data_IF_411308376841
#
_entry.id   IF_411308376841
#
_cell.length_a   1.000
_cell.length_b   1.000
_cell.length_c   1.000
_cell.angle_alpha   90.00
_cell.angle_beta   90.00
_cell.angle_gamma   90.00
#
_symmetry.space_group_name_H-M   'P 1'
#
loop_
_entity.id
_entity.type
_entity.pdbx_description
1 polymer ?
#
# COMPACT_ATOMS: atom_id res chain seq x y z
N UNK A 1 4.53 -15.66 13.11
CA UNK A 1 3.85 -14.27 13.00
C UNK A 1 4.43 -13.37 12.78
N UNK A 2 4.01 -11.98 12.33
CA UNK A 2 4.45 -11.00 11.73
C UNK A 2 4.05 -9.70 12.73
N UNK A 3 4.95 -8.34 12.97
CA UNK A 3 4.52 -7.18 13.15
C UNK A 3 5.01 -6.28 12.21
N UNK A 4 3.63 -5.68 11.60
CA UNK A 4 3.12 -4.63 10.72
C UNK A 4 3.70 -3.31 11.49
N UNK A 5 4.95 -2.52 11.03
CA UNK A 5 4.75 -1.07 11.67
C UNK A 5 3.96 -0.46 10.88
N UNK A 6 3.73 -0.16 9.39
CA UNK A 6 3.65 1.01 8.31
C UNK A 6 3.06 -0.10 7.16
N UNK A 7 2.32 0.82 6.33
CA UNK A 7 1.75 0.30 5.16
C UNK A 7 1.83 1.83 4.21
N UNK A 8 2.79 1.50 2.85
CA UNK A 8 2.84 2.69 2.27
C UNK A 8 1.96 2.28 0.92
N UNK A 9 1.27 3.34 0.56
CA UNK A 9 0.23 3.80 -0.32
C UNK A 9 0.48 4.96 -1.42
N UNK A 10 0.24 4.80 -2.36
CA UNK A 10 0.76 5.53 -3.42
C UNK A 10 -0.08 6.27 -3.80
N UNK A 11 -0.22 7.42 -4.07
CA UNK A 11 -1.62 8.22 -4.19
C UNK A 11 -0.73 9.01 -5.72
N UNK A 12 -1.61 8.89 -6.75
CA UNK A 12 -1.89 10.17 -7.89
C UNK A 12 -2.76 11.49 -8.18
N UNK A 13 -3.94 11.03 -7.05
CA UNK A 13 -3.96 12.24 -6.70
C UNK A 13 -4.85 12.53 -5.64
N UNK A 14 -5.50 13.70 -4.68
CA UNK A 14 -5.69 13.99 -2.86
C UNK A 14 -7.21 14.72 -3.75
N UNK A 15 -7.75 14.99 -2.27
CA UNK A 15 -8.68 15.40 -1.63
C UNK A 15 -8.24 16.46 -0.95
N UNK A 16 -8.53 17.88 -0.97
CA UNK A 16 -7.66 18.84 0.16
C UNK A 16 -7.78 18.84 1.22
N UNK A 17 -9.59 18.66 1.29
CA UNK A 17 -10.79 18.55 2.79
C UNK A 17 -10.44 17.61 3.47
N UNK A 18 -10.58 15.86 3.07
CA UNK A 18 -11.70 15.05 3.07
C UNK A 18 -10.06 14.30 3.67
N UNK A 19 -10.05 13.38 4.93
CA UNK A 19 -9.00 12.42 5.47
C UNK A 19 -9.00 11.04 4.45
N UNK A 20 -8.04 10.59 4.53
CA UNK A 20 -7.63 8.96 4.17
C UNK A 20 -7.76 8.15 5.27
N UNK A 21 -8.15 7.27 5.76
CA UNK A 21 -8.14 6.49 6.71
C UNK A 21 -7.90 5.12 5.72
N UNK A 22 -6.79 4.17 6.62
CA UNK A 22 -6.37 2.82 6.65
C UNK A 22 -6.40 2.18 7.91
N UNK A 23 -7.34 0.87 7.19
CA UNK A 23 -7.67 0.06 8.44
C UNK A 23 -6.91 -1.61 8.05
N UNK A 24 -6.24 -2.13 8.98
CA UNK A 24 -5.86 -3.49 8.89
C UNK A 24 -7.10 -4.54 9.73
N UNK A 25 -7.45 -5.54 8.90
CA UNK A 25 -9.15 -5.61 8.97
C UNK A 25 -8.91 -7.58 9.18
N UNK A 26 -9.52 -8.23 9.43
CA UNK A 26 -9.39 -9.92 9.49
C UNK A 26 -10.33 -10.03 7.71
N UNK A 27 -9.59 -11.12 7.63
CA UNK A 27 -10.58 -12.23 6.69
C UNK A 27 -11.39 -12.78 6.65
N UNK A 28 -12.85 -12.90 6.26
CA UNK A 28 -13.69 -13.80 6.48
C UNK A 28 -14.66 -14.47 5.34
N UNK A 29 -13.92 -15.87 5.26
CA UNK A 29 -14.44 -16.62 3.67
C UNK A 29 -13.86 -15.83 2.20
N UNK A 30 -12.97 -15.36 2.54
CA UNK A 30 -12.34 -14.44 1.31
C UNK A 30 -12.60 -13.46 1.11
N UNK A 31 -12.83 -12.86 2.13
CA UNK A 31 -13.63 -11.00 1.81
C UNK A 31 -13.66 -10.62 3.29
N UNK A 32 -12.84 -9.31 3.00
CA UNK A 32 -13.01 -7.95 3.81
C UNK A 32 -13.50 -8.17 4.93
N UNK A 33 -13.34 -8.59 6.45
CA UNK A 33 -13.99 -9.06 7.63
C UNK A 33 -14.52 -7.40 7.76
N UNK A 34 -15.40 -7.25 8.79
CA UNK A 34 -15.54 -5.94 9.71
C UNK A 34 -14.82 -5.22 10.77
N UNK A 35 -13.99 -6.43 11.19
CA UNK A 35 -12.85 -6.52 12.31
C UNK A 35 -11.61 -5.99 12.33
N UNK A 36 -11.82 -5.01 12.54
CA UNK A 36 -10.42 -3.68 12.57
C UNK A 36 -9.62 -4.72 14.10
N UNK A 37 -8.06 -4.43 13.59
CA UNK A 37 -7.16 -5.37 14.63
C UNK A 37 -6.92 -4.36 15.92
N UNK A 38 -6.02 -4.72 16.35
CA UNK A 38 -5.60 -3.52 17.40
C UNK A 38 -4.81 -3.10 16.73
N UNK A 39 -5.02 -1.64 17.27
CA UNK A 39 -3.82 -0.61 16.58
C UNK A 39 -3.65 -0.55 15.39
N UNK A 40 -4.34 -1.26 14.56
CA UNK A 40 -4.41 -1.18 12.84
C UNK A 40 -5.51 -0.47 12.13
N UNK A 41 -5.72 1.14 13.09
CA UNK A 41 -6.05 2.18 12.05
C UNK A 41 -5.39 3.58 12.19
N UNK A 42 -5.05 4.06 10.90
CA UNK A 42 -4.25 5.26 11.06
C UNK A 42 -5.40 5.95 10.29
N UNK A 43 -5.48 6.87 10.28
CA UNK A 43 -5.92 8.21 9.46
C UNK A 43 -5.07 9.00 8.92
N UNK A 44 -4.97 9.81 7.60
CA UNK A 44 -4.33 10.33 7.25
C UNK A 44 -5.03 11.77 6.77
N UNK A 45 -4.87 12.53 7.38
CA UNK A 45 -5.60 14.45 7.13
C UNK A 45 -3.89 14.60 5.30
N UNK A 46 -5.15 15.29 4.80
CA UNK A 46 -5.10 15.80 3.34
C UNK A 46 -3.09 16.22 2.91
N UNK A 47 -3.09 17.26 4.16
CA UNK A 47 -1.64 17.76 4.23
C UNK A 47 -0.57 16.66 4.45
N UNK A 48 -0.48 15.50 5.30
CA UNK A 48 0.31 14.13 5.39
C UNK A 48 0.53 13.66 3.68
N UNK A 49 -0.43 13.33 2.99
CA UNK A 49 -1.01 12.74 1.54
C UNK A 49 0.13 13.25 0.86
N UNK A 50 0.95 12.72 0.07
CA UNK A 50 1.72 13.02 -0.78
C UNK A 50 1.47 12.30 -2.08
N UNK A 51 1.32 12.82 -2.77
CA UNK A 51 0.65 12.52 -4.42
C UNK A 51 2.10 12.66 -5.57
N UNK A 52 2.11 11.81 -6.30
CA UNK A 52 3.49 11.53 -7.13
C UNK A 52 2.77 11.36 -8.44
N UNK A 53 3.11 11.71 -9.71
CA UNK A 53 2.89 11.32 -10.84
C UNK A 53 3.20 9.82 -11.68
N UNK A 54 4.22 9.74 -11.16
CA UNK A 54 5.16 8.51 -11.41
C UNK A 54 4.71 7.84 -10.38
N UNK A 55 4.44 7.38 -9.53
CA UNK A 55 4.12 6.80 -8.08
C UNK A 55 5.06 6.08 -7.75
N UNK A 56 6.01 6.72 -7.25
CA UNK A 56 7.15 6.37 -7.35
C UNK A 56 7.47 6.77 -5.34
N UNK A 57 6.85 8.30 -4.89
CA UNK A 57 6.87 8.82 -3.73
C UNK A 57 5.67 7.98 -3.08
N UNK A 58 5.67 7.20 -1.52
CA UNK A 58 4.76 6.55 -1.16
C UNK A 58 4.08 7.63 0.34
N UNK A 59 2.63 7.63 0.71
CA UNK A 59 2.55 8.14 1.57
C UNK A 59 2.34 7.21 2.53
N UNK A 60 2.74 7.25 3.95
CA UNK A 60 3.12 6.16 4.99
C UNK A 60 2.11 6.00 6.27
N UNK A 61 1.32 5.15 6.11
CA UNK A 61 0.79 5.18 7.44
C UNK A 61 1.04 4.04 8.27
N UNK A 62 1.67 5.09 9.02
CA UNK A 62 2.35 4.59 10.21
C UNK A 62 1.32 3.70 11.64
N UNK A 63 1.38 3.11 11.99
CA UNK A 63 0.48 2.51 13.11
C UNK A 63 1.02 2.92 14.22
N UNK A 64 0.52 3.24 15.35
CA UNK A 64 0.89 3.88 16.83
C UNK A 64 1.34 2.54 17.24
N UNK A 65 1.55 1.56 17.19
CA UNK A 65 2.10 0.21 17.96
C UNK A 65 1.99 -0.57 16.55
N UNK A 66 3.01 -1.68 16.71
CA UNK A 66 2.92 -2.82 15.23
C UNK A 66 1.75 -3.37 15.43
N UNK A 67 0.94 -3.89 14.55
CA UNK A 67 -0.13 -4.45 13.86
C UNK A 67 0.34 -6.38 14.19
N UNK A 68 0.15 -7.09 15.31
CA UNK A 68 0.08 -8.39 15.37
C UNK A 68 -0.69 -9.34 14.00
N UNK A 69 0.33 -9.95 13.28
CA UNK A 69 -0.56 -11.06 12.76
C UNK A 69 -0.30 -12.52 12.95
N UNK A 70 -0.90 -12.97 13.02
CA UNK A 70 -0.93 -14.42 13.22
C UNK A 70 -0.35 -15.06 12.06
N UNK A 71 0.11 -16.62 12.03
CA UNK A 71 0.32 -17.00 11.29
C UNK A 71 -0.60 -17.80 11.12
N UNK A 72 -1.02 -18.36 9.58
CA UNK A 72 -1.79 -19.26 9.26
C UNK A 72 -3.42 -18.50 9.04
N UNK A 73 -3.50 -16.91 9.19
CA UNK A 73 -4.53 -16.24 9.28
C UNK A 73 -4.45 -15.41 8.07
N UNK A 74 -5.86 -15.29 7.03
CA UNK A 74 -5.42 -14.05 6.04
C UNK A 74 -5.95 -12.40 6.88
N UNK A 75 -5.41 -12.15 6.37
CA UNK A 75 -5.73 -10.27 7.26
C UNK A 75 -5.73 -9.52 5.48
N UNK A 76 -6.50 -8.57 5.76
CA UNK A 76 -6.81 -7.51 4.49
C UNK A 76 -5.97 -5.92 5.08
N UNK A 77 -5.89 -5.29 4.10
CA UNK A 77 -6.15 -3.57 4.72
C UNK A 77 -6.87 -2.88 3.72
N UNK A 78 -7.82 -1.96 4.03
CA UNK A 78 -8.79 -1.34 3.48
C UNK A 78 -8.35 0.19 3.57
N UNK A 79 -8.67 0.49 2.32
CA UNK A 79 -8.51 2.32 2.48
C UNK A 79 -9.70 2.78 2.09
N UNK A 80 -10.16 3.42 3.54
CA UNK A 80 -11.23 4.39 3.04
C UNK A 80 -11.06 6.13 2.98
N UNK A 81 -12.37 6.77 2.03
CA UNK A 81 -12.30 7.73 1.91
C UNK A 81 -13.90 8.10 2.10
N UNK A 82 -14.38 9.05 2.20
CA UNK A 82 -15.98 9.83 2.09
C UNK A 82 -16.08 10.07 0.57
N UNK A 83 -14.75 10.61 -0.06
CA UNK A 83 -15.19 11.58 -1.53
C UNK A 83 -13.98 10.61 -2.28
N UNK A 84 -14.79 10.85 -4.00
CA UNK A 84 -13.75 10.24 -4.88
C UNK A 84 -12.57 10.43 -5.25
N UNK A 85 -12.04 11.57 -4.93
CA UNK A 85 -11.21 12.67 -5.59
C UNK A 85 -9.97 11.54 -4.78
N UNK A 86 -9.63 11.42 -4.10
CA UNK A 86 -8.55 10.52 -3.50
C UNK A 86 -8.24 9.29 -4.49
N UNK A 87 -7.08 9.46 -5.60
CA UNK A 87 -6.49 8.32 -6.34
C UNK A 87 -5.62 7.86 -5.90
N UNK A 88 -5.25 6.13 -6.10
CA UNK A 88 -4.54 5.35 -5.78
C UNK A 88 -3.40 4.88 -6.92
N UNK A 89 -2.37 4.54 -6.64
CA UNK A 89 -1.47 3.84 -7.85
C UNK A 89 -2.22 2.44 -8.27
N UNK A 90 -2.59 1.64 -9.18
CA UNK A 90 -2.79 0.33 -9.19
C UNK A 90 -1.59 0.13 -10.63
N UNK A 91 -1.87 -1.68 -10.32
CA UNK A 91 -1.25 -1.95 -11.79
C UNK A 91 -2.30 -2.97 -12.10
N UNK A 92 -2.90 -2.75 -13.43
CA UNK A 92 -3.95 -3.56 -14.39
C UNK A 92 -3.28 -4.61 -15.59
N UNK A 93 -3.71 -5.63 -15.43
CA UNK A 93 -3.52 -6.66 -16.37
C UNK A 93 -3.63 -5.66 -18.05
N UNK A 94 -2.61 -6.21 -18.52
CA UNK A 94 -2.77 -5.60 -19.91
C UNK A 94 -2.31 -4.55 -20.18
N UNK A 95 -1.96 -4.00 -19.18
CA UNK A 95 -1.27 -2.32 -18.99
C UNK A 95 -0.06 -2.11 -18.97
N UNK A 96 0.58 -1.37 -19.91
CA UNK A 96 2.31 -1.05 -19.69
C UNK A 96 2.34 -0.33 -18.20
N UNK A 97 3.65 -0.95 -17.71
CA UNK A 97 4.11 -0.62 -16.54
C UNK A 97 4.66 0.88 -16.81
N UNK A 98 4.63 1.92 -15.94
CA UNK A 98 5.16 3.16 -15.81
C UNK A 98 6.52 3.31 -15.60
N UNK A 99 6.93 3.08 -16.70
CA UNK A 99 8.84 3.20 -16.35
C UNK A 99 9.31 4.22 -16.13
N UNK A 100 9.98 4.43 -14.60
CA UNK A 100 10.78 5.39 -14.04
C UNK A 100 11.68 5.69 -15.29
N UNK A 101 11.79 6.87 -15.97
CA UNK A 101 13.10 7.47 -16.94
C UNK A 101 13.47 7.71 -15.30
N UNK A 102 14.59 6.56 -15.17
CA UNK A 102 15.71 7.04 -14.12
C UNK A 102 16.82 7.60 -15.68
N UNK A 103 16.54 9.08 -15.24
CA UNK A 103 17.87 10.06 -15.90
C UNK A 103 19.06 9.43 -15.61
N UNK A 104 19.34 8.58 -16.27
CA UNK A 104 20.92 7.90 -15.54
C UNK A 104 21.66 9.50 -15.91
N UNK A 105 21.80 10.05 -14.64
CA UNK A 105 22.83 10.68 -14.47
C UNK A 105 24.30 10.34 -14.76
N UNK A 106 24.79 9.69 -16.10
CA UNK A 106 25.76 9.80 -16.50
C UNK A 106 26.86 10.98 -16.55
N UNK A 107 27.53 10.45 -16.14
CA UNK A 107 28.74 11.93 -16.07
C UNK A 107 29.11 12.06 -17.67
N UNK A 108 28.74 12.71 -18.19
CA UNK A 108 29.14 12.71 -19.89
C UNK A 108 29.49 12.07 -21.06
N UNK A 109 28.57 11.80 -21.47
CA UNK A 109 28.39 11.12 -22.54
C UNK A 109 26.87 11.42 -23.33
N UNK A 110 27.37 11.52 -24.96
CA UNK A 110 26.58 12.45 -25.79
C UNK A 110 25.08 10.78 -26.09
N UNK A 111 23.98 11.25 -25.51
CA UNK A 111 23.02 10.19 -25.84
C UNK A 111 22.65 10.30 -27.42
N UNK A 112 23.09 8.90 -27.68
CA UNK A 112 22.85 8.53 -28.93
C UNK A 112 21.71 7.45 -28.74
N UNK A 113 21.00 7.82 -29.93
CA UNK A 113 19.40 6.97 -29.87
C UNK A 113 19.10 5.68 -30.09
N UNK A 114 20.48 4.88 -30.08
CA UNK A 114 20.16 3.89 -29.56
C UNK A 114 20.32 2.82 -28.34
N UNK A 115 19.96 3.67 -27.36
CA UNK A 115 19.28 3.55 -25.44
C UNK A 115 17.63 3.27 -25.70
N UNK A 116 17.19 3.42 -26.59
CA UNK A 116 15.67 3.49 -26.62
C UNK A 116 15.21 1.67 -26.70
N UNK A 117 16.37 0.73 -26.73
CA UNK A 117 16.04 -0.69 -27.32
C UNK A 117 16.23 -1.30 -25.91
N UNK A 118 16.69 -0.92 -24.72
CA UNK A 118 16.68 -1.70 -23.37
C UNK A 118 15.45 -1.43 -22.71
N UNK A 119 14.60 -0.99 -22.48
CA UNK A 119 13.49 -0.80 -22.01
C UNK A 119 12.57 -1.05 -23.03
N UNK A 120 12.46 -2.62 -22.93
CA UNK A 120 11.21 -3.24 -23.70
C UNK A 120 10.18 -2.74 -22.47
N UNK A 121 9.04 -2.05 -23.29
CA UNK A 121 7.60 -1.96 -22.50
C UNK A 121 7.28 -2.99 -21.93
N UNK A 122 7.56 -3.31 -20.25
CA UNK A 122 6.87 -4.17 -19.62
C UNK A 122 5.48 -4.05 -19.97
N UNK A 123 4.60 -4.99 -20.11
CA UNK A 123 3.31 -5.29 -19.95
C UNK A 123 2.95 -6.67 -19.05
N UNK A 124 2.08 -5.55 -18.05
CA UNK A 124 1.36 -6.65 -16.62
C UNK A 124 0.64 -7.63 -16.96
N UNK A 125 1.72 -9.01 -17.26
CA UNK A 125 1.08 -10.28 -17.99
C UNK A 125 0.77 -11.34 -16.68
N UNK A 126 1.28 -10.98 -15.74
CA UNK A 126 0.80 -12.08 -14.40
C UNK A 126 0.14 -11.50 -13.37
N UNK A 127 -0.65 -11.76 -12.85
CA UNK A 127 -1.39 -11.14 -11.28
C UNK A 127 -0.43 -11.37 -10.42
N UNK A 128 -0.04 -10.33 -9.66
CA UNK A 128 0.64 -10.09 -8.23
C UNK A 128 0.14 -11.13 -7.51
N UNK A 129 0.90 -12.42 -7.21
CA UNK A 129 0.77 -13.51 -6.34
C UNK A 129 0.57 -12.96 -4.81
N UNK A 130 -0.39 -11.75 -4.33
CA UNK A 130 0.07 -11.82 -3.04
C UNK A 130 -1.44 -10.65 -3.06
N UNK A 131 -2.48 -12.06 -2.73
CA UNK A 131 -3.96 -11.97 -2.64
C UNK A 131 -5.33 -11.07 -3.88
N UNK A 132 -5.60 -10.62 -3.65
CA UNK A 132 -7.04 -9.97 -4.26
C UNK A 132 -7.74 -8.76 -4.02
N UNK A 133 -7.13 -7.59 -5.05
CA UNK A 133 -8.03 -6.43 -4.74
C UNK A 133 -9.33 -6.60 -4.43
N UNK A 134 -10.27 -5.54 -3.80
CA UNK A 134 -11.73 -5.73 -3.74
C UNK A 134 -12.08 -4.09 -3.52
N UNK A 135 -13.21 -3.87 -4.12
CA UNK A 135 -13.51 -2.77 -4.60
C UNK A 135 -15.37 -2.46 -3.26
N UNK A 136 -15.29 -1.56 -2.88
CA UNK A 136 -16.32 -0.85 -2.28
C UNK A 136 -16.68 0.12 -2.11
N UNK A 137 -18.13 0.63 -2.11
CA UNK A 137 -19.00 2.21 -2.14
C UNK A 137 -19.74 2.25 -0.70
N UNK A 138 -19.61 1.08 -0.07
CA UNK A 138 -19.93 1.28 1.07
C UNK A 138 -19.21 0.55 2.70
N UNK A 139 -18.24 0.40 2.62
CA UNK A 139 -17.15 -0.04 3.40
C UNK A 139 -17.54 -1.79 3.61
N UNK A 140 -18.76 -2.11 3.51
CA UNK A 140 -19.43 -3.50 4.17
C UNK A 140 -19.70 -4.93 2.62
N UNK A 141 -20.04 -4.18 1.94
CA UNK A 141 -20.12 -4.97 0.63
C UNK A 141 -18.86 -4.84 -0.33
N UNK A 142 -18.01 -6.19 -0.71
CA UNK A 142 -17.14 -6.06 -1.42
C UNK A 142 -16.65 -6.79 -2.68
N UNK A 143 -16.60 -6.57 -3.78
CA UNK A 143 -16.34 -6.86 -5.37
C UNK A 143 -15.15 -7.20 -5.27
N UNK A 144 -14.49 -8.90 -5.70
CA UNK A 144 -13.26 -8.47 -6.06
C UNK A 144 -13.30 -7.82 -7.36
N UNK A 145 -11.51 -7.67 -7.57
CA UNK A 145 -10.80 -7.35 -8.61
C UNK A 145 -9.99 -8.12 -9.40
N UNK A 146 -9.97 -9.02 -10.33
CA UNK A 146 -8.89 -9.84 -10.56
C UNK A 146 -8.08 -9.25 -11.60
N UNK A 147 -8.59 -8.31 -12.17
CA UNK A 147 -7.28 -7.66 -12.87
C UNK A 147 -6.74 -6.47 -13.03
N UNK A 148 -7.19 -6.02 -11.38
CA UNK A 148 -6.14 -4.78 -10.89
C UNK A 148 -5.44 -5.00 -9.61
N UNK A 149 -5.05 -4.96 -9.11
CA UNK A 149 -4.18 -4.62 -7.78
C UNK A 149 -3.49 -3.23 -7.17
N UNK A 150 -3.49 -2.72 -6.21
CA UNK A 150 -3.00 -1.52 -5.56
C UNK A 150 -1.64 -1.85 -5.30
N UNK A 151 -1.02 -0.75 -5.70
CA UNK A 151 0.61 -0.15 -5.41
C UNK A 151 0.45 -0.39 -3.78
N UNK A 152 1.06 -1.10 -3.02
CA UNK A 152 1.69 -1.01 -1.99
C UNK A 152 3.14 -1.18 -1.79
N UNK A 153 3.66 -1.20 -0.18
CA UNK A 153 4.59 -1.30 0.64
C UNK A 153 4.15 -1.93 1.92
N UNK A 154 4.65 -3.00 2.48
CA UNK A 154 4.18 -3.65 3.59
C UNK A 154 5.71 -3.22 4.82
N UNK A 155 5.77 -2.83 5.26
CA UNK A 155 6.92 -2.84 6.60
C UNK A 155 6.26 -3.25 7.40
N UNK A 156 7.42 -4.22 8.27
CA UNK A 156 7.45 -5.20 9.15
C UNK A 156 8.46 -4.92 10.01
N UNK A 157 8.12 -5.06 11.28
CA UNK A 157 9.47 -4.97 12.73
C UNK A 157 10.38 -6.04 12.58
N UNK A 158 11.37 -5.38 12.50
CA UNK A 158 12.68 -6.19 12.93
C UNK A 158 13.00 -6.19 14.03
N UNK A 159 13.14 -7.52 14.78
CA UNK A 159 13.70 -7.18 16.93
C UNK A 159 14.52 -7.50 16.42
N UNK A 160 15.64 -6.37 17.67
CA UNK A 160 16.99 -6.74 17.39
C UNK A 160 17.40 -7.48 18.77
N UNK A 161 15.89 -7.75 19.97
CA UNK A 161 16.67 -8.68 21.41
C UNK A 161 15.25 -9.31 21.34
N UNK A 162 15.95 -10.49 21.88
CA UNK A 162 14.81 -11.72 21.74
C UNK A 162 14.41 -11.76 23.34
N UNK A 163 14.65 -10.50 24.39
CA UNK A 163 13.93 -10.54 25.72
C UNK A 163 13.76 -9.27 26.00
N UNK A 164 13.00 -8.67 26.79
CA UNK A 164 12.66 -6.67 27.28
C UNK A 164 12.10 -7.83 28.77
N UNK A 165 12.46 -6.49 29.80
CA UNK A 165 11.48 -6.07 31.00
C UNK A 165 10.69 -5.42 30.53
N UNK A 166 9.55 -4.91 31.42
CA UNK A 166 8.46 -4.18 30.87
C UNK A 166 8.09 -3.65 32.56
N UNK A 167 8.39 -2.47 33.38
CA UNK A 167 7.51 -3.11 34.65
C UNK A 167 6.15 -2.46 34.40
N UNK A 168 5.67 -2.91 34.85
CA UNK A 168 4.39 -2.75 35.46
C UNK A 168 4.38 -2.00 36.76
N UNK A 169 3.88 -0.71 36.96
CA UNK A 169 3.55 0.20 38.06
C UNK A 169 1.64 -0.15 38.53
N UNK A 170 1.34 -0.34 39.69
CA UNK A 170 -0.02 -0.31 40.01
C UNK A 170 0.33 0.91 40.60
N UNK A 171 -0.73 1.85 40.31
CA UNK A 171 -1.64 3.37 41.02
C UNK A 171 -2.29 2.78 41.60
#
# INVERSE_FOLDING_TARGET
GIFVSSIDVFFSEKDDTFPVTLEMRNVVNGYPGPKVLPFGRVIKDPVDITIDETGQTATKFQFRAPVYLQPGLEYCFCLIADVPTHKVWIARMGETEIQSTLATSGVGGTATATSNALFAERTVSEQPGVGVMFKSHNGRTWAPSMMEDIKFRLNRCTFTANSGTVPLVND
#
